data_IF_844167967782
#
_entry.id   IF_844167967782
#
_cell.length_a   1.000
_cell.length_b   1.000
_cell.length_c   1.000
_cell.angle_alpha   90.00
_cell.angle_beta   90.00
_cell.angle_gamma   90.00
#
_symmetry.space_group_name_H-M   'P 1'
#
loop_
_entity.id
_entity.type
_entity.pdbx_description
1 polymer ?
#
# COMPACT_ATOMS: atom_id res chain seq x y z
N UNK A 1 -10.89 -5.92 4.55
CA UNK A 1 -10.53 -5.67 3.25
C UNK A 1 -9.48 -5.44 2.70
N UNK A 2 -9.37 -6.49 1.77
CA UNK A 2 -7.98 -6.91 0.86
C UNK A 2 -7.74 -5.77 0.24
N UNK A 3 -5.99 -5.61 -0.44
CA UNK A 3 -5.88 -4.11 -1.21
C UNK A 3 -6.45 -3.95 -2.76
N UNK A 4 -6.55 -5.28 -3.10
CA UNK A 4 -6.86 -5.24 -4.63
C UNK A 4 -8.81 -5.16 -4.87
N UNK A 5 -9.29 -5.51 -3.87
CA UNK A 5 -10.60 -4.92 -3.57
C UNK A 5 -11.14 -3.84 -3.07
N UNK A 6 -10.32 -2.86 -2.63
CA UNK A 6 -9.70 -1.97 -2.06
C UNK A 6 -9.69 -0.83 -3.55
N UNK A 7 -9.20 -1.59 -4.58
CA UNK A 7 -8.30 -0.76 -5.52
C UNK A 7 -9.51 -0.97 -6.47
N UNK A 8 -10.50 -2.04 -6.81
CA UNK A 8 -11.48 -1.86 -7.13
C UNK A 8 -12.84 -1.06 -6.95
N UNK A 9 -13.11 -0.98 -5.74
CA UNK A 9 -14.36 0.00 -5.07
C UNK A 9 -13.41 1.29 -5.11
N UNK A 10 -12.13 1.72 -4.83
CA UNK A 10 -11.92 2.93 -5.45
C UNK A 10 -12.00 2.93 -6.98
N UNK A 11 -12.24 2.61 -7.92
CA UNK A 11 -11.63 2.75 -9.23
C UNK A 11 -13.31 2.57 -9.50
N UNK A 12 -14.13 2.09 -9.22
CA UNK A 12 -15.11 2.11 -9.46
C UNK A 12 -16.26 3.24 -9.19
N UNK A 13 -15.79 3.49 -7.79
CA UNK A 13 -16.35 5.33 -7.55
C UNK A 13 -15.95 6.02 -8.31
N UNK A 14 -14.34 6.35 -8.72
CA UNK A 14 -13.73 7.24 -9.36
C UNK A 14 -14.44 7.18 -11.15
N UNK A 15 -14.62 5.96 -11.46
CA UNK A 15 -15.18 6.10 -13.31
C UNK A 15 -16.64 6.48 -13.19
N UNK A 16 -17.38 5.84 -12.24
CA UNK A 16 -19.05 6.28 -12.00
C UNK A 16 -19.39 7.49 -10.82
N UNK A 17 -18.72 8.43 -10.71
CA UNK A 17 -18.80 9.32 -9.84
C UNK A 17 -19.75 9.05 -8.84
N UNK A 18 -19.41 7.81 -7.89
CA UNK A 18 -20.32 7.43 -6.71
C UNK A 18 -19.56 8.61 -5.68
N UNK A 19 -20.94 8.61 -5.01
CA UNK A 19 -20.40 9.41 -3.58
C UNK A 19 -20.16 7.99 -2.71
N UNK A 20 -19.17 8.56 -1.80
CA UNK A 20 -19.24 7.54 -0.68
C UNK A 20 -19.27 8.09 0.48
N UNK A 21 -19.52 7.73 1.75
CA UNK A 21 -19.51 7.94 2.95
C UNK A 21 -18.40 7.92 3.39
N UNK A 22 -17.97 9.03 4.31
CA UNK A 22 -16.51 9.00 4.66
C UNK A 22 -16.00 8.14 5.45
N UNK A 23 -16.80 7.19 5.92
CA UNK A 23 -16.07 5.70 6.81
C UNK A 23 -16.05 5.11 6.08
N UNK A 24 -16.48 4.53 4.44
CA UNK A 24 -16.08 4.05 3.94
C UNK A 24 -14.83 4.19 2.75
N UNK A 25 -15.04 5.79 2.94
CA UNK A 25 -13.48 6.26 2.14
C UNK A 25 -12.17 5.78 2.86
N UNK A 26 -12.33 6.15 4.16
CA UNK A 26 -11.11 5.85 5.26
C UNK A 26 -11.07 4.36 4.85
N UNK A 27 -11.84 3.63 5.27
CA UNK A 27 -11.45 2.16 5.00
C UNK A 27 -10.64 1.66 3.72
N UNK A 28 -11.18 2.18 2.56
CA UNK A 28 -10.05 2.24 1.16
C UNK A 28 -9.34 2.87 1.39
N UNK A 29 -9.08 3.80 1.93
CA UNK A 29 -8.03 4.82 1.93
C UNK A 29 -6.86 3.92 2.90
N UNK A 30 -6.92 3.27 3.84
CA UNK A 30 -6.24 2.80 4.94
C UNK A 30 -5.99 1.68 3.81
N UNK A 31 -6.58 0.41 3.20
CA UNK A 31 -6.50 -0.96 2.47
C UNK A 31 -5.38 -0.66 1.74
N UNK A 32 -5.48 0.84 1.04
CA UNK A 32 -4.68 1.61 0.14
C UNK A 32 -3.41 2.03 0.46
N UNK A 33 -2.91 1.74 2.07
CA UNK A 33 -2.20 2.68 2.41
C UNK A 33 -2.02 3.82 2.30
N UNK A 34 -3.20 4.61 1.49
CA UNK A 34 -3.32 6.04 1.36
C UNK A 34 -3.74 6.64 2.87
N UNK A 35 -3.32 7.61 3.53
CA UNK A 35 -3.51 8.50 4.47
C UNK A 35 -3.90 10.16 3.92
N UNK A 36 -5.17 10.53 4.53
CA UNK A 36 -4.79 12.09 4.49
C UNK A 36 -4.65 13.01 5.17
N UNK A 37 -3.47 12.54 6.07
CA UNK A 37 -2.84 13.44 7.26
C UNK A 37 -1.88 13.35 6.48
N UNK A 38 -1.33 14.98 6.39
CA UNK A 38 -0.22 15.85 6.39
C UNK A 38 0.63 15.15 6.90
N UNK A 39 1.11 13.91 6.74
CA UNK A 39 2.67 13.59 7.64
C UNK A 39 3.42 13.02 6.92
N UNK A 40 4.32 14.03 6.74
CA UNK A 40 5.90 13.58 5.87
C UNK A 40 6.69 12.76 6.16
N UNK A 41 6.21 12.43 7.56
CA UNK A 41 6.85 11.02 8.54
C UNK A 41 6.17 10.05 8.02
N UNK A 42 4.90 9.32 7.98
CA UNK A 42 4.95 8.18 8.22
C UNK A 42 4.49 7.95 6.58
N UNK A 43 4.74 8.21 5.95
CA UNK A 43 4.70 7.98 3.95
C UNK A 43 6.06 7.26 4.02
N UNK A 44 6.89 8.32 4.34
CA UNK A 44 8.82 7.76 4.07
C UNK A 44 8.88 6.84 5.39
N UNK A 45 8.27 6.83 6.45
CA UNK A 45 8.53 5.37 7.04
C UNK A 45 8.15 4.27 6.55
N UNK A 46 7.12 4.12 5.68
CA UNK A 46 6.13 3.09 4.96
C UNK A 46 7.25 2.86 3.84
N UNK A 47 8.17 3.56 3.30
CA UNK A 47 8.65 3.63 2.15
C UNK A 47 10.02 2.79 2.61
N UNK A 48 10.69 3.66 3.68
CA UNK A 48 11.59 2.96 4.35
C UNK A 48 11.76 1.04 4.65
N UNK A 49 10.48 1.18 5.47
CA UNK A 49 10.19 -0.30 5.34
C UNK A 49 10.08 -0.95 4.11
N UNK A 50 9.17 -0.56 3.74
CA UNK A 50 9.44 -1.83 2.14
C UNK A 50 10.69 -1.80 1.38
N UNK A 51 11.61 -0.54 1.22
CA UNK A 51 13.15 -0.66 0.84
C UNK A 51 13.57 -1.92 1.87
N UNK A 52 13.84 -1.74 3.10
CA UNK A 52 14.14 -3.02 3.89
C UNK A 52 14.20 -4.47 3.91
N UNK A 53 12.58 -4.47 3.70
CA UNK A 53 11.95 -6.05 2.86
C UNK A 53 12.46 -6.34 1.55
N UNK A 54 12.46 -5.50 0.91
CA UNK A 54 13.29 -5.82 -0.71
C UNK A 54 14.94 -5.99 -0.31
N UNK A 55 15.67 -5.19 0.13
CA UNK A 55 16.85 -5.51 0.97
C UNK A 55 16.90 -6.61 1.33
N UNK A 56 16.41 -7.16 2.62
CA UNK A 56 16.18 -8.23 2.96
C UNK A 56 16.27 -10.17 1.93
N UNK A 57 15.10 -9.48 1.21
CA UNK A 57 14.56 -10.41 -0.23
C UNK A 57 16.14 -10.49 -1.13
N UNK A 58 16.60 -9.40 -1.31
CA UNK A 58 17.92 -9.31 -2.37
C UNK A 58 19.05 -10.12 -1.73
N UNK A 59 18.95 -9.67 -0.38
CA UNK A 59 20.18 -10.62 0.27
C UNK A 59 19.72 -12.02 0.43
N UNK A 60 18.84 -12.56 0.90
CA UNK A 60 18.48 -13.92 0.72
C UNK A 60 18.22 -14.74 -0.65
N UNK A 61 17.95 -13.97 -1.61
CA UNK A 61 18.13 -14.56 -3.30
C UNK A 61 19.56 -14.75 -3.66
N UNK A 62 20.66 -13.41 -3.35
CA UNK A 62 22.14 -13.33 -3.73
C UNK A 62 22.55 -15.03 -2.60
N UNK A 63 22.59 -14.60 -1.51
CA UNK A 63 22.56 -16.33 -0.84
C UNK A 63 22.69 -17.29 -1.61
N UNK A 64 21.12 -17.49 -2.49
CA UNK A 64 21.28 -19.18 -2.66
C UNK A 64 21.46 -19.16 -3.99
N UNK A 65 21.84 -18.25 -4.40
CA UNK A 65 22.57 -18.34 -5.77
C UNK A 65 24.28 -18.67 -6.08
N UNK A 66 24.65 -17.79 -4.64
CA UNK A 66 26.22 -18.39 -4.18
C UNK A 66 26.28 -19.51 -3.54
N UNK A 67 25.18 -20.11 -3.92
CA UNK A 67 25.03 -22.25 -3.19
C UNK A 67 24.63 -22.73 -4.10
N UNK A 68 24.41 -22.60 -5.01
CA UNK A 68 24.24 -23.10 -6.19
C UNK A 68 25.63 -23.41 -7.13
#
# INVERSE_FOLDING_TARGET
>A
MNHDEAKRKFKHALENQQSISIPKLKNIMTALNITLEPSENKEVAYLKGEIEQLARKYRNLKRRKERE
#
